data_IF_513612994114
#
_entry.id   IF_513612994114
#
_cell.length_a   1.000
_cell.length_b   1.000
_cell.length_c   1.000
_cell.angle_alpha   90.00
_cell.angle_beta   90.00
_cell.angle_gamma   90.00
#
_symmetry.space_group_name_H-M   'P 1'
#
loop_
_entity.id
_entity.type
_entity.pdbx_description
1 polymer ?
#
# COMPACT_ATOMS: atom_id res chain seq x y z
N UNK A 1 14.75 22.49 -45.61
CA UNK A 1 14.85 21.20 -44.71
C UNK A 1 15.21 20.96 -42.84
N UNK A 2 14.76 20.37 -42.25
CA UNK A 2 15.03 19.56 -41.07
C UNK A 2 14.08 19.40 -39.97
N UNK A 3 13.61 18.25 -40.39
CA UNK A 3 12.67 17.43 -39.51
C UNK A 3 13.46 16.59 -39.04
N UNK A 4 13.02 16.62 -37.86
CA UNK A 4 13.51 15.17 -36.76
C UNK A 4 14.34 15.84 -35.43
N UNK A 5 14.14 16.09 -34.42
CA UNK A 5 14.67 15.08 -33.12
C UNK A 5 13.72 15.78 -32.16
N UNK A 6 12.69 14.98 -32.13
CA UNK A 6 11.83 15.00 -30.72
C UNK A 6 11.56 13.65 -30.20
N UNK A 7 12.45 12.63 -30.46
CA UNK A 7 12.11 11.16 -30.40
C UNK A 7 13.26 10.36 -29.94
N UNK A 8 13.35 10.68 -28.58
CA UNK A 8 14.48 10.08 -27.87
C UNK A 8 14.43 10.53 -26.00
N UNK A 9 13.43 10.25 -25.68
CA UNK A 9 13.09 10.74 -24.29
C UNK A 9 11.90 10.73 -23.69
N UNK A 10 11.25 9.01 -24.36
CA UNK A 10 9.96 8.08 -23.70
C UNK A 10 10.67 7.11 -23.38
N UNK A 11 11.93 6.63 -24.05
CA UNK A 11 12.41 5.16 -23.79
C UNK A 11 12.88 4.86 -22.32
N UNK A 12 13.01 5.98 -21.67
CA UNK A 12 14.28 5.94 -20.27
C UNK A 12 13.16 5.42 -19.50
N UNK A 13 11.76 6.28 -19.12
CA UNK A 13 11.17 6.09 -17.94
C UNK A 13 10.41 4.40 -17.82
N UNK A 14 10.27 3.71 -18.86
CA UNK A 14 9.72 2.66 -19.24
C UNK A 14 10.31 0.81 -18.41
N UNK A 15 11.84 1.38 -19.03
CA UNK A 15 12.37 0.63 -18.64
C UNK A 15 13.04 0.42 -16.70
N UNK A 16 13.12 1.57 -16.30
CA UNK A 16 13.20 1.69 -14.59
C UNK A 16 11.82 1.06 -13.57
N UNK A 17 10.40 1.18 -14.54
CA UNK A 17 9.67 1.17 -13.62
C UNK A 17 9.43 -0.57 -13.95
N UNK A 18 10.10 -1.03 -14.74
CA UNK A 18 10.02 -2.98 -14.66
C UNK A 18 10.78 -3.83 -13.69
N UNK A 19 12.26 -2.48 -13.81
CA UNK A 19 13.34 -3.39 -12.62
C UNK A 19 13.03 -2.96 -11.14
N UNK A 20 12.59 -1.73 -10.86
CA UNK A 20 11.76 -1.73 -9.29
C UNK A 20 10.92 -2.56 -9.34
N UNK A 21 10.06 -2.81 -10.37
CA UNK A 21 8.39 -3.51 -9.76
C UNK A 21 9.36 -5.27 -9.22
N UNK A 22 10.52 -5.40 -9.61
CA UNK A 22 10.82 -6.86 -9.15
C UNK A 22 11.93 -7.07 -8.53
N UNK A 23 12.64 -5.52 -7.76
CA UNK A 23 13.35 -5.54 -6.67
C UNK A 23 12.64 -5.82 -5.24
N UNK A 24 13.87 -6.68 -4.61
CA UNK A 24 13.09 -7.39 -3.31
C UNK A 24 12.91 -6.26 -2.60
N UNK A 25 12.45 -6.44 -1.27
CA UNK A 25 11.96 -5.76 0.10
C UNK A 25 12.70 -5.09 0.51
N UNK A 26 13.63 -3.88 0.22
CA UNK A 26 14.62 -3.56 1.00
C UNK A 26 14.84 -4.37 2.88
N UNK A 27 16.08 -5.02 3.03
CA UNK A 27 15.78 -5.33 4.69
C UNK A 27 16.15 -4.01 5.22
N UNK A 28 15.75 -4.22 6.89
CA UNK A 28 15.88 -3.32 7.65
C UNK A 28 17.36 -2.66 7.88
N UNK A 29 18.44 -3.71 8.04
CA UNK A 29 19.73 -3.23 7.71
C UNK A 29 19.82 -2.19 6.53
N UNK A 30 19.77 -2.55 5.14
CA UNK A 30 19.88 -1.58 3.98
C UNK A 30 19.26 -0.16 4.09
N UNK A 31 17.84 0.13 4.87
CA UNK A 31 16.86 1.28 5.39
C UNK A 31 18.10 1.80 6.48
N UNK A 32 18.68 1.25 7.01
CA UNK A 32 19.63 2.13 8.55
C UNK A 32 20.59 2.40 7.34
N UNK A 33 21.02 1.95 6.80
CA UNK A 33 23.11 2.47 5.92
C UNK A 33 22.21 3.34 5.39
N UNK A 34 21.02 3.71 4.63
CA UNK A 34 20.69 4.95 3.87
C UNK A 34 19.37 5.69 4.43
N UNK A 35 19.06 5.60 5.96
CA UNK A 35 18.24 6.46 6.57
C UNK A 35 17.91 7.87 6.28
N UNK A 36 19.70 8.92 6.37
CA UNK A 36 19.25 10.04 6.17
C UNK A 36 18.86 10.25 4.95
N UNK A 37 19.69 9.89 3.78
CA UNK A 37 18.81 10.23 2.33
C UNK A 37 17.50 9.76 2.26
N UNK A 38 17.25 8.52 2.56
CA UNK A 38 15.73 8.10 2.78
C UNK A 38 14.33 9.36 3.35
N UNK A 39 15.28 9.52 4.76
CA UNK A 39 14.31 10.60 5.41
C UNK A 39 14.02 12.12 4.68
N UNK A 40 15.55 12.43 4.43
CA UNK A 40 15.44 13.87 3.61
C UNK A 40 14.84 13.82 2.25
N UNK A 41 14.72 12.79 1.57
CA UNK A 41 13.82 12.45 0.14
C UNK A 41 12.65 12.23 0.42
N UNK A 42 11.85 10.98 1.84
CA UNK A 42 11.01 10.58 1.43
C UNK A 42 9.45 11.34 2.66
N UNK A 43 10.32 11.72 3.78
CA UNK A 43 9.62 11.81 4.73
C UNK A 43 9.12 13.56 4.71
N UNK A 44 9.32 14.47 4.14
CA UNK A 44 9.33 16.14 4.11
C UNK A 44 8.01 16.52 4.35
N UNK A 45 7.25 15.78 4.24
CA UNK A 45 6.22 15.96 4.04
C UNK A 45 5.02 15.09 5.15
N UNK A 46 5.70 14.01 5.52
CA UNK A 46 5.40 12.62 6.42
C UNK A 46 5.44 13.30 7.86
N UNK A 47 4.29 12.46 8.65
CA UNK A 47 4.74 12.14 9.80
C UNK A 47 5.15 10.87 9.94
N UNK A 48 6.03 10.08 10.76
CA UNK A 48 5.55 8.47 10.82
C UNK A 48 6.46 8.57 12.51
N UNK A 49 5.84 7.43 12.57
CA UNK A 49 6.36 7.13 13.76
C UNK A 49 7.58 5.91 14.15
N UNK A 50 8.53 6.28 14.96
CA UNK A 50 10.00 5.72 14.94
C UNK A 50 10.50 3.86 15.03
N UNK A 51 9.32 3.48 15.47
CA UNK A 51 8.70 2.39 15.60
C UNK A 51 8.51 1.15 14.22
N UNK A 52 8.20 2.39 13.10
CA UNK A 52 7.71 1.48 11.86
C UNK A 52 8.19 2.62 10.93
N UNK A 53 9.65 2.86 11.36
CA UNK A 53 10.21 4.20 10.31
C UNK A 53 10.65 3.16 9.23
N UNK A 54 11.43 2.08 9.34
CA UNK A 54 12.39 1.33 8.24
C UNK A 54 11.14 0.61 7.42
N UNK A 55 9.80 -0.10 8.20
CA UNK A 55 9.11 -0.24 6.80
C UNK A 55 8.14 0.57 6.24
N UNK A 56 8.03 2.06 6.89
CA UNK A 56 7.46 2.88 6.15
C UNK A 56 8.20 3.07 4.79
N UNK A 57 9.52 2.90 5.31
CA UNK A 57 10.80 3.84 4.47
C UNK A 57 10.93 3.03 3.29
N UNK A 58 10.99 1.55 3.57
CA UNK A 58 10.60 0.74 2.70
C UNK A 58 9.66 0.12 1.78
N UNK A 59 8.23 0.49 2.22
CA UNK A 59 6.93 0.77 1.57
C UNK A 59 7.09 1.91 0.36
N UNK A 60 7.39 3.13 0.90
CA UNK A 60 7.54 4.86 0.43
C UNK A 60 7.96 4.40 -0.90
N UNK A 61 9.44 3.51 -0.88
CA UNK A 61 10.15 3.46 -2.28
C UNK A 61 9.34 3.42 -3.33
N UNK A 62 8.16 2.34 -3.03
CA UNK A 62 7.47 2.20 -3.95
C UNK A 62 6.56 2.94 -4.64
N UNK A 63 6.32 4.42 -3.86
CA UNK A 63 5.33 4.99 -4.57
C UNK A 63 6.15 6.39 -4.54
N UNK A 64 7.12 6.43 -5.79
CA UNK A 64 7.48 8.09 -5.72
C UNK A 64 6.41 9.26 -6.23
N UNK A 65 5.13 8.46 -6.50
CA UNK A 65 4.14 9.26 -6.89
C UNK A 65 3.42 10.18 -5.70
N UNK A 66 4.08 9.30 -4.91
CA UNK A 66 3.37 9.92 -3.43
C UNK A 66 4.04 11.00 -2.54
N UNK A 67 5.50 11.34 -3.18
CA UNK A 67 6.67 11.78 -2.68
C UNK A 67 6.33 13.25 -2.07
N UNK A 68 5.41 14.03 -2.87
CA UNK A 68 4.97 15.49 -2.20
C UNK A 68 3.46 15.23 -1.58
N UNK A 69 3.08 14.47 -1.35
CA UNK A 69 1.78 14.17 -0.89
C UNK A 69 1.77 14.50 0.98
N UNK A 70 0.74 14.85 1.49
CA UNK A 70 0.98 14.78 2.96
C UNK A 70 0.39 13.88 3.63
N UNK A 71 0.91 12.92 4.13
CA UNK A 71 0.75 11.94 5.21
C UNK A 71 0.83 12.11 6.38
N UNK A 72 -0.19 11.72 7.36
CA UNK A 72 0.25 11.45 8.80
C UNK A 72 0.30 10.20 8.97
N UNK A 73 0.97 9.06 9.41
CA UNK A 73 0.87 7.77 10.52
C UNK A 73 0.37 8.14 11.58
N UNK A 74 -0.65 7.80 12.45
CA UNK A 74 -1.26 8.06 13.36
C UNK A 74 -1.64 6.80 14.30
N UNK A 75 -1.12 6.30 15.24
CA UNK A 75 -2.18 5.52 16.63
C UNK A 75 -3.05 5.32 16.66
N UNK A 76 -4.74 4.82 16.06
CA UNK A 76 -5.83 4.74 16.68
C UNK A 76 -6.19 3.54 16.93
N UNK A 77 -7.45 2.90 18.04
CA UNK A 77 -8.35 2.08 17.42
C UNK A 77 -8.94 1.33 16.98
N UNK A 78 -8.46 0.50 16.28
CA UNK A 78 -9.19 0.13 14.89
C UNK A 78 -9.53 -1.42 15.13
N UNK A 79 -10.40 -1.70 14.08
CA UNK A 79 -11.03 -3.19 13.59
C UNK A 79 -10.38 -4.09 13.27
N UNK A 80 -9.39 -3.44 12.51
CA UNK A 80 -8.29 -4.03 11.48
C UNK A 80 -7.33 -3.53 11.66
N UNK A 81 -5.83 -4.20 10.89
CA UNK A 81 -4.27 -3.72 11.84
C UNK A 81 -4.18 -2.19 11.35
N UNK A 82 -4.41 -1.89 9.66
CA UNK A 82 -4.56 -0.47 9.21
C UNK A 82 -5.82 0.09 8.93
N UNK A 83 -5.64 1.43 8.25
CA UNK A 83 -6.45 2.36 7.55
C UNK A 83 -6.01 3.22 7.01
N UNK A 84 -5.68 3.27 5.57
CA UNK A 84 -5.87 4.78 5.34
C UNK A 84 -7.25 5.47 5.49
N UNK A 85 -7.29 6.92 5.51
CA UNK A 85 -8.73 7.29 5.56
C UNK A 85 -8.42 9.03 5.19
N UNK A 86 -9.03 9.16 4.11
CA UNK A 86 -9.41 10.57 3.57
C UNK A 86 -10.03 11.24 4.86
N UNK A 87 -9.40 12.63 5.20
CA UNK A 87 -10.39 13.28 5.87
C UNK A 87 -11.42 14.40 5.12
N UNK A 88 -12.49 14.56 6.02
CA UNK A 88 -13.92 15.12 4.87
C UNK A 88 -13.33 16.86 4.70
N UNK A 89 -12.70 16.98 5.13
CA UNK A 89 -12.18 18.67 5.09
C UNK A 89 -11.06 18.88 3.92
N UNK A 90 -10.03 17.75 4.14
CA UNK A 90 -8.93 17.24 3.18
C UNK A 90 -9.92 16.72 1.78
N UNK A 91 -10.69 16.26 1.57
CA UNK A 91 -10.87 16.46 0.26
C UNK A 91 -11.74 17.18 -0.28
N UNK A 92 -12.35 18.36 0.14
CA UNK A 92 -12.60 19.15 -0.17
C UNK A 92 -11.99 20.15 -0.95
N UNK A 93 -10.11 19.98 -0.56
CA UNK A 93 -9.12 20.76 -1.17
C UNK A 93 -9.17 20.26 -2.57
N UNK A 94 -7.77 20.99 -3.61
CA UNK A 94 -7.55 20.55 -4.41
C UNK A 94 -6.57 19.25 -4.35
N UNK A 95 -6.92 18.39 -5.47
CA UNK A 95 -5.86 16.82 -5.69
C UNK A 95 -4.86 17.47 -4.81
N UNK A 96 -3.50 18.14 -5.52
CA UNK A 96 -2.43 18.21 -4.97
C UNK A 96 -1.73 18.81 -3.52
N UNK A 97 -3.27 19.55 -2.74
CA UNK A 97 -3.28 19.90 -1.79
C UNK A 97 -4.08 19.10 -0.86
N UNK A 98 -4.31 17.96 -0.45
CA UNK A 98 -4.89 16.74 0.15
C UNK A 98 -4.07 16.33 0.85
N UNK A 99 -4.47 16.35 2.14
CA UNK A 99 -4.04 15.22 3.30
C UNK A 99 -4.10 14.06 3.73
N UNK A 100 -3.26 12.85 4.45
CA UNK A 100 -3.79 12.03 4.08
C UNK A 100 -3.32 11.12 5.77
N UNK A 101 -4.54 10.36 6.22
CA UNK A 101 -4.28 9.83 7.42
C UNK A 101 -4.18 7.81 7.21
N UNK A 102 -3.13 7.77 7.47
CA UNK A 102 -3.04 6.31 8.30
C UNK A 102 -3.09 5.58 9.39
N UNK A 103 -4.07 5.17 9.84
CA UNK A 103 -4.42 4.76 11.08
C UNK A 103 -3.81 3.39 11.33
N UNK A 104 -2.69 3.59 12.55
CA UNK A 104 -2.28 1.82 13.01
C UNK A 104 -3.01 1.60 14.15
N UNK A 105 -3.69 0.33 13.83
CA UNK A 105 -3.92 -0.28 15.21
C UNK A 105 -2.71 -0.76 16.69
N UNK A 106 -3.29 -0.07 17.67
CA UNK A 106 -2.86 0.15 18.89
C UNK A 106 -3.22 -0.83 19.86
N UNK A 107 -4.49 -1.14 20.04
CA UNK A 107 -5.34 -2.36 20.62
C UNK A 107 -5.78 -3.59 20.11
N UNK A 108 -5.94 -4.45 21.29
CA UNK A 108 -6.14 -5.55 20.48
C UNK A 108 -7.62 -5.72 20.94
N UNK A 109 -8.40 -5.67 19.37
CA UNK A 109 -10.24 -5.21 19.46
C UNK A 109 -10.54 -6.82 19.83
N UNK A 110 -12.26 -6.44 19.80
CA UNK A 110 -12.83 -7.64 19.53
C UNK A 110 -12.23 -8.88 18.82
N UNK A 111 -12.25 -8.05 17.59
CA UNK A 111 -11.95 -9.16 16.43
C UNK A 111 -10.47 -9.96 15.92
N UNK A 112 -9.67 -9.54 17.10
CA UNK A 112 -8.08 -9.61 17.50
C UNK A 112 -7.51 -9.63 16.45
N UNK A 113 -7.93 -8.74 15.38
CA UNK A 113 -6.89 -8.38 14.51
C UNK A 113 -5.35 -8.16 14.57
N UNK A 114 -4.67 -8.47 14.05
CA UNK A 114 -3.35 -8.05 14.55
C UNK A 114 -2.21 -7.20 14.86
N UNK A 115 -1.62 -6.55 15.57
CA UNK A 115 -1.34 -5.36 15.95
C UNK A 115 0.12 -5.35 15.09
N UNK A 116 0.68 -4.46 14.28
CA UNK A 116 1.51 -4.20 13.45
C UNK A 116 3.00 -4.55 13.82
N UNK A 117 2.89 -4.50 15.29
CA UNK A 117 4.45 -5.10 15.89
C UNK A 117 4.43 -5.89 16.14
N UNK A 118 3.73 -6.19 15.61
CA UNK A 118 3.78 -8.23 16.11
C UNK A 118 3.60 -9.05 14.57
N UNK A 119 3.41 -8.04 12.95
CA UNK A 119 3.89 -8.95 11.95
C UNK A 119 4.87 -9.03 11.61
N UNK A 120 5.98 -10.04 11.09
CA UNK A 120 6.91 -10.24 10.16
C UNK A 120 7.49 -9.15 9.53
N UNK A 121 9.21 -8.17 9.74
CA UNK A 121 8.85 -7.28 8.84
C UNK A 121 8.43 -7.20 7.22
N UNK A 122 8.87 -7.82 6.48
CA UNK A 122 8.50 -8.01 4.85
C UNK A 122 6.87 -7.77 4.89
N UNK A 123 5.86 -8.27 6.01
CA UNK A 123 4.74 -8.72 5.81
C UNK A 123 4.13 -7.16 6.42
N UNK A 124 4.77 -6.53 6.97
CA UNK A 124 4.68 -5.27 7.91
C UNK A 124 5.08 -4.06 6.72
N UNK A 125 5.89 -4.44 5.75
CA UNK A 125 6.26 -3.15 4.37
C UNK A 125 4.94 -3.70 3.57
N UNK A 126 5.02 -5.03 3.24
CA UNK A 126 3.11 -4.92 2.22
C UNK A 126 2.21 -4.64 2.52
N UNK A 127 1.77 -4.42 3.88
CA UNK A 127 0.46 -4.16 4.58
C UNK A 127 0.46 -2.36 4.33
N UNK A 128 1.46 -1.96 4.99
CA UNK A 128 1.87 -0.07 4.69
C UNK A 128 1.76 0.05 3.14
N UNK A 129 1.98 -0.80 2.47
CA UNK A 129 2.28 -0.77 0.61
C UNK A 129 0.55 -0.61 0.52
N UNK A 130 -0.07 -1.51 0.99
CA UNK A 130 -1.47 -1.56 0.62
C UNK A 130 -1.98 -0.16 0.80
N UNK A 131 -2.00 -0.09 2.30
CA UNK A 131 -2.45 1.52 2.51
C UNK A 131 -2.01 2.91 1.99
N UNK A 132 -0.83 2.53 1.37
CA UNK A 132 -0.43 3.50 0.47
C UNK A 132 -1.00 3.43 -1.41
N UNK A 133 -1.44 2.05 -1.83
CA UNK A 133 -2.30 2.24 -2.46
C UNK A 133 -3.56 2.80 -2.55
N UNK A 134 -4.08 2.99 -1.34
CA UNK A 134 -5.39 3.36 -1.05
C UNK A 134 -5.59 4.75 -0.94
N UNK A 135 -3.97 5.59 -0.76
CA UNK A 135 -3.91 7.10 -1.02
C UNK A 135 -3.86 7.09 -2.77
N UNK A 136 -2.92 6.49 -3.15
CA UNK A 136 -3.00 6.51 -4.74
C UNK A 136 -4.49 6.56 -5.41
N UNK A 137 -5.04 5.42 -5.07
CA UNK A 137 -6.77 5.13 -5.93
C UNK A 137 -7.31 6.56 -5.41
N UNK A 138 -7.31 7.31 -4.21
CA UNK A 138 -7.60 8.68 -3.76
C UNK A 138 -7.76 9.86 -4.36
N UNK A 139 -5.79 9.77 -4.53
CA UNK A 139 -5.57 10.99 -5.14
C UNK A 139 -6.28 10.83 -6.68
N UNK A 140 -6.62 9.77 -7.31
CA UNK A 140 -6.75 9.81 -9.08
C UNK A 140 -8.43 10.51 -8.83
N UNK A 141 -9.36 10.32 -7.55
CA UNK A 141 -10.48 10.60 -7.75
C UNK A 141 -10.96 12.02 -7.38
N UNK A 142 -11.61 12.34 -7.98
CA UNK A 142 -13.01 13.58 -7.44
C UNK A 142 -13.48 13.42 -5.87
N UNK A 143 -13.94 14.30 -5.11
CA UNK A 143 -14.38 14.57 -4.13
C UNK A 143 -16.02 13.07 -4.19
N UNK A 144 -16.91 13.68 -4.73
CA UNK A 144 -17.93 12.91 -5.35
C UNK A 144 -17.94 11.67 -5.43
N UNK A 145 -17.10 10.84 -6.37
CA UNK A 145 -16.53 9.81 -6.15
C UNK A 145 -16.07 8.86 -4.63
N UNK A 146 -15.17 9.51 -3.86
CA UNK A 146 -14.33 9.22 -3.03
C UNK A 146 -15.73 9.31 -1.91
N UNK A 147 -16.49 10.01 -1.66
CA UNK A 147 -17.65 9.71 -1.16
C UNK A 147 -18.63 8.53 -1.29
N UNK A 148 -18.94 8.63 -2.40
CA UNK A 148 -19.51 7.67 -3.24
C UNK A 148 -18.95 5.95 -2.47
N UNK A 149 -17.74 6.15 -2.98
CA UNK A 149 -17.02 4.77 -3.15
C UNK A 149 -17.06 4.82 -1.60
N UNK A 150 -16.89 5.33 -0.53
CA UNK A 150 -17.13 4.93 1.05
C UNK A 150 -18.41 4.48 1.42
N UNK A 151 -19.60 5.24 0.97
CA UNK A 151 -21.19 4.50 0.92
C UNK A 151 -20.91 3.24 0.72
N UNK A 152 -20.55 2.61 -0.33
CA UNK A 152 -20.77 1.79 -0.91
C UNK A 152 -19.67 0.93 -0.57
N UNK A 153 -18.54 1.00 -0.03
CA UNK A 153 -17.99 0.54 0.45
C UNK A 153 -18.36 -0.10 2.01
N UNK A 154 -19.43 0.94 2.76
CA UNK A 154 -19.86 -0.17 4.05
C UNK A 154 -21.40 -0.62 3.41
N UNK A 155 -22.41 -0.70 2.47
CA UNK A 155 -23.20 -1.09 2.19
C UNK A 155 -23.00 -2.39 1.36
N UNK A 156 -21.93 -2.67 0.41
CA UNK A 156 -22.26 -3.20 -0.35
C UNK A 156 -20.82 -4.56 -0.20
N UNK A 157 -20.89 -5.61 0.19
CA UNK A 157 -19.40 -5.99 -0.08
C UNK A 157 -19.13 -6.56 -1.29
N UNK A 158 -19.83 -6.62 -2.23
CA UNK A 158 -19.21 -6.91 -3.59
C UNK A 158 -18.24 -5.81 -4.07
N UNK A 159 -19.10 -3.94 -3.92
CA UNK A 159 -18.17 -3.39 -3.66
C UNK A 159 -17.00 -3.41 -3.30
N UNK A 160 -17.28 -3.83 -1.97
CA UNK A 160 -16.22 -3.99 -0.97
C UNK A 160 -15.02 -4.47 -1.47
N UNK A 161 -15.16 -5.75 -1.76
CA UNK A 161 -14.44 -7.42 -2.42
C UNK A 161 -13.74 -6.45 -3.84
N UNK A 162 -14.37 -5.92 -4.67
CA UNK A 162 -14.00 -5.63 -6.05
C UNK A 162 -12.80 -4.26 -5.77
N UNK A 163 -12.82 -2.97 -4.92
CA UNK A 163 -12.05 -2.50 -4.43
C UNK A 163 -11.19 -2.71 -3.31
N UNK A 164 -11.17 -3.98 -2.50
CA UNK A 164 -9.68 -4.21 -2.08
C UNK A 164 -9.35 -5.41 -3.08
N UNK A 165 -9.67 -6.04 -3.75
CA UNK A 165 -8.80 -6.41 -5.01
C UNK A 165 -8.21 -5.63 -5.57
N UNK A 166 -8.78 -4.71 -6.26
CA UNK A 166 -8.37 -3.48 -7.12
C UNK A 166 -6.58 -2.70 -6.20
N UNK A 167 -6.73 -2.76 -5.19
CA UNK A 167 -5.54 -2.09 -4.05
C UNK A 167 -4.73 -3.48 -4.21
N UNK A 168 -5.08 -4.87 -3.69
CA UNK A 168 -4.09 -5.92 -3.74
C UNK A 168 -3.55 -5.65 -4.83
N UNK A 169 -3.89 -5.52 -6.17
CA UNK A 169 -3.85 -5.58 -7.66
C UNK A 169 -2.54 -4.36 -7.47
N UNK A 170 -3.26 -3.14 -7.35
CA UNK A 170 -2.00 -1.96 -7.07
C UNK A 170 -0.80 -1.89 -6.37
N UNK A 171 -1.04 -2.41 -4.86
CA UNK A 171 0.17 -2.96 -4.49
C UNK A 171 1.01 -3.94 -4.81
N UNK A 172 1.00 -5.38 -5.68
CA UNK A 172 1.47 -5.93 -6.42
C UNK A 172 2.26 -5.00 -7.52
N UNK A 173 1.46 -4.15 -8.27
CA UNK A 173 1.99 -3.82 -9.62
C UNK A 173 3.27 -2.51 -8.81
N UNK A 174 2.95 -2.46 -8.02
CA UNK A 174 3.78 -1.63 -7.08
C UNK A 174 5.56 -2.37 -6.73
N UNK A 175 5.76 -3.64 -7.11
CA UNK A 175 6.76 -4.24 -6.35
C UNK A 175 6.45 -4.98 -5.06
N UNK A 176 5.47 -4.42 -4.38
CA UNK A 176 5.35 -5.54 -3.06
C UNK A 176 4.12 -6.34 -3.26
N UNK A 177 4.11 -7.19 -3.95
CA UNK A 177 3.07 -9.07 -3.88
C UNK A 177 4.03 -9.31 -2.72
N UNK A 178 5.23 -9.71 -2.79
CA UNK A 178 5.83 -10.99 -2.15
C UNK A 178 5.30 -10.48 0.00
N UNK A 179 5.30 -9.07 0.20
CA UNK A 179 5.20 -8.28 1.46
C UNK A 179 3.68 -8.60 1.80
N UNK A 180 2.78 -8.02 0.57
CA UNK A 180 1.58 -8.40 0.61
C UNK A 180 1.03 -9.99 0.76
N UNK A 181 1.60 -11.10 0.26
CA UNK A 181 1.69 -12.60 0.01
C UNK A 181 2.18 -13.09 2.11
N UNK A 182 3.32 -12.37 1.59
CA UNK A 182 3.13 -12.73 3.57
C UNK A 182 2.77 -12.48 4.46
N UNK A 183 1.88 -11.28 4.46
CA UNK A 183 1.27 -10.61 5.23
C UNK A 183 -0.35 -11.35 5.15
N UNK A 184 -0.66 -11.82 3.74
CA UNK A 184 -1.59 -12.98 4.24
C UNK A 184 -2.06 -14.20 4.80
N UNK A 185 -0.73 -14.89 4.44
CA UNK A 185 0.30 -15.95 4.40
C UNK A 185 -0.09 -15.87 6.45
N UNK A 186 0.79 -15.11 7.13
CA UNK A 186 0.64 -14.73 8.63
C UNK A 186 -0.60 -14.39 9.14
N UNK A 187 -1.75 -13.85 8.56
CA UNK A 187 -3.27 -13.47 9.20
C UNK A 187 -3.61 -14.76 8.91
N UNK A 188 -3.57 -15.84 7.76
CA UNK A 188 -4.23 -17.43 7.61
C UNK A 188 -3.64 -18.40 8.64
N UNK A 189 -2.39 -18.42 8.41
CA UNK A 189 -1.23 -19.36 9.31
C UNK A 189 -1.19 -19.19 10.78
N UNK A 190 -0.49 -18.08 10.89
CA UNK A 190 0.21 -17.69 12.50
C UNK A 190 -1.01 -17.11 12.84
N UNK A 191 -1.33 -15.81 12.86
CA UNK A 191 -1.87 -14.52 13.93
C UNK A 191 -3.40 -15.25 14.35
N UNK A 192 -3.21 -15.05 15.57
CA UNK A 192 -4.09 -15.11 16.74
C UNK A 192 -5.47 -14.41 17.00
N UNK A 193 -6.02 -14.59 15.56
CA UNK A 193 -7.18 -13.70 15.06
C UNK A 193 -9.24 -14.86 15.86
N UNK A 194 -9.52 -14.21 15.60
CA UNK A 194 -10.85 -14.78 15.39
C UNK A 194 -10.97 -15.37 14.14
N UNK A 195 -12.30 -16.38 14.04
CA UNK A 195 -12.47 -17.17 13.29
C UNK A 195 -13.45 -15.91 12.51
N UNK A 196 -14.32 -14.98 12.49
CA UNK A 196 -14.71 -14.43 12.35
C UNK A 196 -13.94 -13.10 11.36
N UNK A 197 -13.15 -12.78 12.10
CA UNK A 197 -11.83 -11.56 11.28
C UNK A 197 -11.64 -12.17 10.57
N UNK A 198 -11.13 -13.93 10.14
CA UNK A 198 -10.46 -14.69 8.95
C UNK A 198 -11.13 -14.59 7.92
N UNK A 199 -12.74 -15.02 8.45
CA UNK A 199 -13.67 -15.29 7.35
C UNK A 199 -13.99 -13.64 6.71
N UNK A 200 -14.07 -12.67 7.57
CA UNK A 200 -14.11 -11.40 6.79
C UNK A 200 -13.22 -11.40 5.58
N UNK A 201 -11.74 -11.24 6.29
CA UNK A 201 -10.30 -11.41 5.08
C UNK A 201 -10.43 -11.96 3.78
N UNK A 202 -11.16 -13.08 4.16
CA UNK A 202 -11.05 -14.54 2.84
C UNK A 202 -12.40 -14.13 1.98
N UNK A 203 -13.12 -13.57 2.62
CA UNK A 203 -14.53 -12.96 1.55
C UNK A 203 -13.76 -11.79 0.99
N UNK A 204 -13.20 -11.03 1.16
CA UNK A 204 -13.15 -8.91 0.93
C UNK A 204 -11.96 -8.80 0.26
N UNK A 205 -10.77 -10.04 0.83
CA UNK A 205 -9.10 -10.26 0.13
C UNK A 205 -8.95 -10.75 -0.29
N UNK A 206 -7.67 -10.42 -1.75
CA UNK A 206 -7.31 -11.38 -1.97
C UNK A 206 -6.77 -12.60 -0.96
N UNK A 207 -6.56 -14.07 -1.13
CA UNK A 207 -6.13 -15.02 -0.43
C UNK A 207 -4.68 -15.14 -0.76
N UNK A 208 -4.30 -15.65 0.40
CA UNK A 208 -2.29 -15.97 0.08
C UNK A 208 -1.54 -16.80 -1.34
N UNK A 209 -3.01 -17.77 -1.59
CA UNK A 209 -3.19 -18.47 -2.62
C UNK A 209 -3.40 -17.83 -3.86
N UNK A 210 -4.38 -16.78 -4.13
CA UNK A 210 -4.14 -15.92 -5.00
C UNK A 210 -3.64 -15.17 -5.60
N UNK A 211 -2.94 -13.80 -4.80
CA UNK A 211 -1.85 -13.07 -4.62
C UNK A 211 -0.93 -14.41 -4.92
N UNK A 212 -0.06 -15.21 -4.93
CA UNK A 212 0.81 -15.73 -5.30
C UNK A 212 0.78 -16.37 -6.80
N UNK A 213 -0.74 -16.46 -7.07
CA UNK A 213 -0.97 -16.97 -8.85
C UNK A 213 -1.27 -15.47 -9.41
N UNK A 214 -1.34 -14.14 -8.81
CA UNK A 214 -1.31 -13.36 -9.67
C UNK A 214 0.20 -13.37 -9.69
N UNK A 215 1.17 -13.42 -9.05
CA UNK A 215 2.41 -12.81 -9.01
C UNK A 215 3.15 -13.88 -10.14
N UNK A 216 2.90 -14.94 -10.32
CA UNK A 216 3.10 -15.99 -11.15
C UNK A 216 2.87 -15.57 -12.12
N UNK A 217 1.65 -15.35 -12.59
CA UNK A 217 0.89 -15.03 -13.91
C UNK A 217 1.78 -13.61 -14.44
N UNK A 218 2.08 -12.58 -13.45
CA UNK A 218 3.01 -11.62 -13.90
C UNK A 218 4.28 -12.23 -14.42
N UNK A 219 4.87 -12.91 -13.46
CA UNK A 219 6.45 -12.85 -13.78
C UNK A 219 6.57 -13.95 -14.94
N UNK A 220 5.66 -15.19 -15.01
CA UNK A 220 5.54 -15.61 -16.21
C UNK A 220 5.50 -14.82 -17.59
N UNK A 221 4.06 -13.39 -17.86
CA UNK A 221 4.15 -12.42 -18.96
C UNK A 221 5.95 -11.58 -19.48
N UNK A 222 6.58 -11.57 -17.94
CA UNK A 222 7.51 -11.09 -18.30
C UNK A 222 8.51 -11.80 -19.15
N UNK A 223 9.01 -13.08 -18.79
CA UNK A 223 9.87 -14.17 -19.09
C UNK A 223 9.40 -14.31 -20.40
N UNK A 224 8.11 -13.98 -21.17
CA UNK A 224 8.32 -14.59 -22.51
C UNK A 224 7.67 -12.91 -23.02
N UNK A 225 8.23 -12.17 -23.18
CA UNK A 225 8.10 -10.82 -23.83
C UNK A 225 9.98 -10.39 -24.25
#
# INVERSE_FOLDING_TARGET
>A
MQILTFFLLVLGLASFSQTAQHAKIPTPEWIEQHIDSLRDELLPNKRVPADYEHSILAALIRYPDLKDTRIMFKRKALTTTMAARPTVLDMFRHRSKRHYKIFINHTRNKRKSPLLKNIPYEARVGVIGHELAHIVDYNNKNFITIIGNGVAYVVSDSFKQKLEYKIDGMTINRGLGPGLYAFRLFVEEEAQTTRKYRKFKEKIYMTSAEIAQVIHEMNSAVDNN
#
